data_IF_265998141242
#
_entry.id   IF_265998141242
#
_cell.length_a   1.000
_cell.length_b   1.000
_cell.length_c   1.000
_cell.angle_alpha   90.00
_cell.angle_beta   90.00
_cell.angle_gamma   90.00
#
_symmetry.space_group_name_H-M   'P 1'
#
loop_
_entity.id
_entity.type
_entity.pdbx_description
1 polymer ?
#
# COMPACT_ATOMS: atom_id res chain seq x y z
N UNK A 1 -27.79 -23.34 5.03
CA UNK A 1 -26.51 -23.23 4.27
C UNK A 1 -26.05 -22.65 5.74
N UNK A 2 -25.27 -23.54 6.26
CA UNK A 2 -24.15 -22.77 7.13
C UNK A 2 -23.68 -21.56 6.67
N UNK A 3 -23.71 -20.49 7.19
CA UNK A 3 -22.95 -18.96 7.12
C UNK A 3 -21.50 -19.61 6.75
N UNK A 4 -20.76 -18.77 5.35
CA UNK A 4 -19.67 -19.44 5.66
C UNK A 4 -18.46 -18.74 6.21
N UNK A 5 -17.84 -19.37 6.90
CA UNK A 5 -16.69 -19.14 7.92
C UNK A 5 -15.97 -18.35 7.63
N UNK A 6 -15.83 -17.41 8.20
CA UNK A 6 -15.33 -15.82 7.64
C UNK A 6 -14.26 -15.69 8.36
N UNK A 7 -13.20 -15.69 7.69
CA UNK A 7 -12.00 -15.28 8.91
C UNK A 7 -11.42 -14.15 9.62
N UNK A 8 -11.32 -14.50 10.80
CA UNK A 8 -11.38 -13.64 12.13
C UNK A 8 -10.29 -12.84 11.90
N UNK A 9 -10.12 -11.23 12.13
CA UNK A 9 -8.73 -10.44 11.85
C UNK A 9 -9.26 -9.64 13.65
N UNK A 10 -8.10 -9.25 14.25
CA UNK A 10 -7.67 -8.60 14.88
C UNK A 10 -6.54 -7.33 14.46
N UNK A 11 -7.86 -5.79 14.19
CA UNK A 11 -6.97 -4.81 13.90
C UNK A 11 -6.04 -3.72 14.74
N UNK A 12 -5.03 -3.92 13.88
CA UNK A 12 -3.68 -3.36 15.25
C UNK A 12 -3.40 -2.08 14.74
N UNK A 13 -3.71 -1.10 15.31
CA UNK A 13 -3.69 0.37 15.29
C UNK A 13 -4.67 1.27 14.64
N UNK A 14 -4.82 1.87 15.27
CA UNK A 14 -6.46 2.59 15.54
C UNK A 14 -6.01 4.22 14.64
N UNK A 15 -5.21 4.19 13.96
CA UNK A 15 -4.88 5.50 13.14
C UNK A 15 -6.47 6.37 12.32
N UNK A 16 -6.06 6.86 11.53
CA UNK A 16 -7.37 7.87 10.76
C UNK A 16 -7.73 6.78 9.70
N UNK A 17 -6.73 5.77 9.36
CA UNK A 17 -6.87 5.00 7.88
C UNK A 17 -7.93 3.67 8.26
N UNK A 18 -7.57 3.47 9.80
CA UNK A 18 -8.35 2.64 10.21
C UNK A 18 -9.89 3.49 10.43
N UNK A 19 -9.88 4.27 10.93
CA UNK A 19 -11.11 4.78 11.04
C UNK A 19 -11.53 5.14 10.08
N UNK A 20 -11.93 5.47 9.28
CA UNK A 20 -11.95 6.14 7.83
C UNK A 20 -12.55 4.98 6.87
N UNK A 21 -11.31 4.05 6.95
CA UNK A 21 -11.74 3.16 6.25
C UNK A 21 -11.92 1.51 6.39
N UNK A 22 -11.11 0.88 7.24
CA UNK A 22 -10.61 -0.24 7.44
C UNK A 22 -11.88 -0.80 8.65
N UNK A 23 -12.10 -0.32 9.47
CA UNK A 23 -13.44 -0.39 10.00
C UNK A 23 -14.58 -0.72 9.52
N UNK A 24 -14.59 0.45 8.70
CA UNK A 24 -15.84 0.81 7.68
C UNK A 24 -16.02 -0.88 6.54
N UNK A 25 -14.95 -1.31 6.03
CA UNK A 25 -15.20 -2.02 5.32
C UNK A 25 -14.98 -3.63 6.30
N UNK A 26 -14.25 -3.82 6.72
CA UNK A 26 -15.15 -5.05 7.76
C UNK A 26 -16.74 -5.42 7.77
N UNK A 27 -17.37 -4.01 8.11
CA UNK A 27 -19.17 -4.54 7.94
C UNK A 27 -19.30 -4.94 6.76
N UNK A 28 -18.81 -4.22 5.36
CA UNK A 28 -19.26 -5.00 4.35
C UNK A 28 -18.19 -6.08 3.73
N UNK A 29 -17.37 -6.84 4.34
CA UNK A 29 -16.67 -7.22 3.81
C UNK A 29 -17.63 -9.15 3.95
N UNK A 30 -17.14 -10.16 3.28
CA UNK A 30 -18.18 -11.00 3.02
C UNK A 30 -17.35 -12.16 3.78
N UNK A 31 -15.96 -12.00 3.73
CA UNK A 31 -15.29 -13.41 4.05
C UNK A 31 -14.31 -13.03 5.17
N UNK A 32 -14.40 -11.81 5.86
CA UNK A 32 -13.48 -11.32 6.42
C UNK A 32 -14.52 -10.95 7.69
N UNK A 33 -14.02 -11.39 8.86
CA UNK A 33 -15.21 -10.27 10.47
C UNK A 33 -13.82 -10.06 11.11
N UNK A 34 -14.35 -8.65 11.68
CA UNK A 34 -13.48 -7.75 12.98
C UNK A 34 -13.55 -9.10 14.51
N UNK A 35 -12.83 -9.45 14.56
CA UNK A 35 -12.89 -9.85 16.37
C UNK A 35 -12.56 -9.43 17.55
N UNK A 36 -11.43 -8.51 16.87
CA UNK A 36 -10.38 -7.57 18.24
C UNK A 36 -10.08 -6.24 16.95
N UNK A 37 -9.77 -5.21 18.19
CA UNK A 37 -8.89 -4.05 18.01
C UNK A 37 -7.99 -3.58 19.15
N UNK A 38 -7.04 -3.28 18.66
CA UNK A 38 -5.49 -2.82 19.25
C UNK A 38 -4.89 -1.71 18.86
N UNK A 39 -4.60 -0.81 20.32
CA UNK A 39 -4.61 0.45 20.38
C UNK A 39 -3.35 0.84 21.50
N UNK A 40 -2.75 2.09 21.36
CA UNK A 40 -2.66 2.37 22.57
C UNK A 40 -3.36 3.40 23.48
N UNK A 41 -4.22 3.90 23.18
CA UNK A 41 -5.41 4.26 23.74
C UNK A 41 -6.97 3.19 24.35
N UNK A 42 -6.82 2.63 25.30
CA UNK A 42 -7.37 1.82 25.54
C UNK A 42 -9.23 2.31 25.75
N UNK A 43 -9.52 3.69 25.86
CA UNK A 43 -11.08 3.97 25.63
C UNK A 43 -11.19 4.37 24.32
N UNK A 44 -10.14 4.60 23.19
CA UNK A 44 -10.39 4.73 21.91
C UNK A 44 -10.56 3.48 21.48
N UNK A 45 -10.15 2.13 21.81
CA UNK A 45 -10.31 0.91 21.55
C UNK A 45 -11.70 0.28 21.68
N UNK A 46 -11.97 0.52 22.90
CA UNK A 46 -13.52 0.11 23.28
C UNK A 46 -14.26 0.66 22.98
N UNK A 47 -14.30 1.99 22.95
CA UNK A 47 -15.08 2.54 21.51
C UNK A 47 -15.57 2.77 20.41
N UNK A 48 -14.88 1.93 19.76
CA UNK A 48 -14.62 1.43 18.24
C UNK A 48 -14.92 -0.19 18.01
N UNK A 49 -14.05 -0.70 19.25
CA UNK A 49 -14.80 -2.02 19.34
C UNK A 49 -16.25 -1.96 19.26
N UNK A 50 -17.07 -1.85 20.02
CA UNK A 50 -18.62 -1.23 20.11
C UNK A 50 -18.94 -1.22 19.21
N UNK A 51 -18.56 0.07 18.63
CA UNK A 51 -19.21 0.61 17.13
C UNK A 51 -19.04 0.20 16.40
N UNK A 52 -18.33 -1.20 15.93
CA UNK A 52 -17.72 -1.86 14.89
C UNK A 52 -18.12 -3.02 14.96
N UNK A 53 -18.49 -3.77 16.50
CA UNK A 53 -18.97 -5.14 16.39
C UNK A 53 -17.87 -6.14 16.19
N UNK A 54 -16.52 -5.49 16.92
CA UNK A 54 -15.75 -6.46 18.02
C UNK A 54 -16.27 -6.56 18.82
N UNK A 55 -15.51 -7.94 19.39
CA UNK A 55 -15.69 -8.82 20.58
C UNK A 55 -15.06 -8.19 21.87
N UNK A 56 -13.67 -8.10 21.04
CA UNK A 56 -13.03 -7.43 22.04
C UNK A 56 -12.02 -6.72 21.77
N UNK A 57 -11.27 -5.71 22.95
CA UNK A 57 -10.51 -4.43 22.52
C UNK A 57 -9.07 -5.05 23.54
N UNK A 58 -8.16 -4.53 22.96
CA UNK A 58 -6.69 -4.59 24.00
C UNK A 58 -5.85 -3.43 23.65
N UNK A 59 -5.10 -3.24 24.73
CA UNK A 59 -3.85 -2.36 24.24
C UNK A 59 -2.59 -2.67 23.57
N UNK A 60 -1.60 -1.96 23.26
CA UNK A 60 -0.47 -2.81 22.52
C UNK A 60 0.51 -3.67 23.81
N UNK A 61 0.25 -3.76 24.94
CA UNK A 61 1.08 -4.46 26.11
C UNK A 61 0.28 -5.35 26.06
N UNK A 62 -1.26 -5.34 25.78
CA UNK A 62 -1.95 -6.39 25.53
C UNK A 62 -2.49 -7.30 24.70
N UNK A 63 -0.95 -6.82 23.40
CA UNK A 63 -0.99 -7.79 22.05
C UNK A 63 -1.25 -8.97 22.25
N UNK A 64 -0.15 -9.80 22.40
CA UNK A 64 -0.03 -11.30 23.01
C UNK A 64 -2.09 -11.98 23.26
N UNK A 65 -2.45 -11.28 23.78
CA UNK A 65 -3.75 -11.63 24.41
C UNK A 65 -5.15 -11.61 23.22
N UNK A 66 -4.60 -10.57 22.32
CA UNK A 66 -5.33 -10.48 21.06
C UNK A 66 -5.00 -11.25 20.01
N UNK A 67 -3.53 -11.88 19.66
CA UNK A 67 -2.87 -12.61 19.23
C UNK A 67 -3.39 -14.07 19.74
N UNK A 68 -3.67 -14.74 21.30
CA UNK A 68 -4.05 -15.92 21.39
C UNK A 68 -5.58 -16.11 21.81
N UNK A 69 -6.48 -14.70 21.23
CA UNK A 69 -7.76 -14.59 20.89
C UNK A 69 -8.31 -16.25 19.90
N UNK A 70 -9.10 -17.02 20.46
CA UNK A 70 -9.64 -18.04 19.87
C UNK A 70 -9.80 -17.75 17.84
N UNK A 71 -11.12 -16.80 18.45
CA UNK A 71 -11.39 -16.60 16.91
C UNK A 71 -10.38 -15.36 16.17
N UNK A 72 -9.55 -14.94 16.06
CA UNK A 72 -8.05 -14.43 15.38
C UNK A 72 -7.89 -15.14 14.73
N UNK A 73 -7.70 -15.26 13.64
CA UNK A 73 -7.07 -15.80 12.26
C UNK A 73 -5.98 -15.13 11.97
N UNK A 74 -6.40 -14.00 11.90
CA UNK A 74 -5.26 -12.85 10.97
C UNK A 74 -5.32 -11.60 11.93
N UNK A 75 -4.28 -10.72 11.34
CA UNK A 75 -4.30 -9.40 11.60
C UNK A 75 -4.06 -8.78 10.71
N UNK A 76 -4.93 -7.44 10.93
CA UNK A 76 -4.31 -6.33 9.96
C UNK A 76 -3.66 -5.13 10.53
N UNK A 77 -2.41 -5.10 10.19
CA UNK A 77 -1.56 -4.21 11.03
C UNK A 77 -1.48 -2.53 10.18
N UNK A 78 -1.67 -1.84 10.51
CA UNK A 78 -2.09 -0.53 10.48
C UNK A 78 -2.11 0.85 11.48
N UNK A 79 -0.03 0.47 12.06
CA UNK A 79 0.49 1.10 13.01
C UNK A 79 1.31 2.44 12.32
N UNK A 80 2.24 2.71 12.60
CA UNK A 80 3.11 3.27 12.23
C UNK A 80 3.82 2.50 11.31
N UNK A 81 5.06 3.28 9.96
CA UNK A 81 5.15 2.45 9.54
C UNK A 81 6.68 1.63 9.94
N UNK A 82 7.31 2.28 11.36
CA UNK A 82 8.56 2.11 12.02
C UNK A 82 8.07 0.66 13.01
N UNK A 83 6.97 0.04 13.12
CA UNK A 83 6.34 -1.13 13.92
C UNK A 83 6.03 -2.05 12.75
N UNK A 84 5.80 -1.92 11.99
CA UNK A 84 5.18 -2.98 10.81
C UNK A 84 5.83 -4.27 11.25
N UNK A 85 6.96 -4.04 11.11
CA UNK A 85 7.65 -5.73 10.84
C UNK A 85 7.66 -6.31 12.61
N UNK A 86 8.17 -4.97 13.74
CA UNK A 86 7.82 -5.89 15.04
C UNK A 86 6.06 -6.54 15.35
N UNK A 87 5.19 -5.72 14.77
CA UNK A 87 3.65 -6.59 15.19
C UNK A 87 3.35 -7.41 14.20
N UNK A 88 4.09 -7.62 12.83
CA UNK A 88 3.71 -8.86 11.57
C UNK A 88 4.48 -9.97 12.49
N UNK A 89 5.89 -10.22 12.76
CA UNK A 89 6.40 -10.41 12.81
C UNK A 89 6.10 -11.37 14.28
N UNK A 90 5.73 -10.70 15.37
CA UNK A 90 4.85 -11.28 16.49
C UNK A 90 3.44 -12.34 15.95
N UNK A 91 2.87 -11.54 15.54
CA UNK A 91 1.86 -12.56 14.62
C UNK A 91 2.28 -13.71 14.27
N UNK A 92 2.97 -13.24 13.25
CA UNK A 92 3.53 -14.71 12.74
C UNK A 92 3.84 -16.39 13.55
N UNK A 93 4.78 -15.25 14.62
CA UNK A 93 5.73 -16.46 15.61
C UNK A 93 3.77 -17.16 16.26
N UNK A 94 2.85 -16.42 16.43
CA UNK A 94 1.72 -16.96 16.93
C UNK A 94 1.06 -17.55 15.67
N UNK A 95 1.30 -18.04 15.17
CA UNK A 95 0.97 -18.43 13.49
C UNK A 95 -0.50 -17.85 13.33
N UNK A 96 -0.16 -16.56 13.20
CA UNK A 96 -1.38 -15.80 12.51
C UNK A 96 -1.10 -15.29 11.08
N UNK A 97 -2.42 -15.22 9.87
CA UNK A 97 -1.82 -14.52 8.87
C UNK A 97 -1.74 -13.29 8.91
N UNK A 98 -0.97 -12.33 8.01
CA UNK A 98 -0.56 -10.84 8.46
C UNK A 98 -1.17 -10.30 7.03
N UNK A 99 -1.89 -9.18 7.29
CA UNK A 99 -2.13 -8.09 6.34
C UNK A 99 -2.07 -7.00 6.90
N UNK A 100 -0.25 -6.43 6.02
CA UNK A 100 0.22 -5.19 6.64
C UNK A 100 -0.23 -4.17 6.03
N UNK A 101 -0.28 -2.81 6.38
CA UNK A 101 -0.33 -1.64 5.44
C UNK A 101 0.97 -1.26 5.04
N UNK A 102 1.30 -0.33 4.05
CA UNK A 102 1.73 0.01 3.15
C UNK A 102 2.48 1.34 3.58
N UNK A 103 3.67 1.20 3.34
CA UNK A 103 5.25 0.92 3.23
C UNK A 103 5.23 -0.92 3.90
N UNK A 104 5.65 -1.47 3.55
CA UNK A 104 5.71 -3.18 4.77
C UNK A 104 7.29 -2.98 5.73
N UNK A 105 7.46 -2.07 5.76
CA UNK A 105 8.79 -1.48 6.76
C UNK A 105 9.22 -0.44 6.44
N UNK A 106 10.39 -0.42 7.03
CA UNK A 106 10.92 0.85 6.84
C UNK A 106 12.85 0.81 6.03
N UNK A 107 13.41 -0.37 5.82
CA UNK A 107 14.18 -1.21 5.61
C UNK A 107 14.14 -2.53 4.76
N UNK A 108 14.61 -2.83 4.02
CA UNK A 108 14.78 -4.26 3.53
C UNK A 108 15.08 -5.43 4.38
N UNK A 109 16.20 -5.00 5.30
CA UNK A 109 16.05 -6.29 6.06
C UNK A 109 14.92 -6.50 6.92
N UNK A 110 14.34 -5.53 7.21
CA UNK A 110 12.82 -5.39 8.50
C UNK A 110 11.82 -6.62 7.28
N UNK A 111 11.84 -5.95 6.13
CA UNK A 111 11.10 -6.64 5.24
C UNK A 111 11.41 -8.10 4.47
N UNK A 112 12.62 -8.45 4.68
CA UNK A 112 13.48 -9.98 4.62
C UNK A 112 13.01 -10.77 5.70
N UNK A 113 13.12 -10.35 6.73
CA UNK A 113 12.71 -10.78 8.18
C UNK A 113 11.13 -10.73 8.14
N UNK A 114 10.67 -10.12 8.31
CA UNK A 114 8.98 -10.22 7.73
C UNK A 114 8.52 -11.61 7.12
N UNK A 115 9.21 -11.52 6.10
CA UNK A 115 9.31 -12.54 4.91
C UNK A 115 9.50 -13.90 5.55
N UNK A 116 10.66 -14.06 5.86
CA UNK A 116 11.37 -15.20 6.67
C UNK A 116 10.71 -16.39 7.81
N UNK A 117 10.16 -14.56 8.60
CA UNK A 117 9.26 -15.18 10.20
C UNK A 117 7.90 -15.81 9.49
N UNK A 118 7.33 -15.15 8.37
CA UNK A 118 6.09 -15.61 7.98
C UNK A 118 5.91 -16.88 7.39
N UNK A 119 7.11 -17.04 6.55
CA UNK A 119 7.39 -18.41 5.78
C UNK A 119 7.51 -19.41 6.82
N UNK A 120 8.23 -19.31 8.26
CA UNK A 120 8.55 -20.34 8.79
C UNK A 120 7.68 -20.76 9.70
N UNK A 121 6.70 -20.09 9.76
CA UNK A 121 5.53 -20.72 10.59
C UNK A 121 4.07 -20.47 9.86
N UNK A 122 4.56 -20.83 8.26
CA UNK A 122 3.34 -21.26 7.28
C UNK A 122 1.95 -20.56 7.23
N UNK A 123 2.69 -19.21 7.57
CA UNK A 123 1.49 -17.88 7.75
C UNK A 123 2.02 -17.25 6.56
N UNK A 124 0.52 -16.35 5.99
CA UNK A 124 0.51 -15.75 4.38
C UNK A 124 0.37 -14.18 4.75
N UNK A 125 1.44 -13.59 4.36
CA UNK A 125 1.95 -12.26 4.26
C UNK A 125 1.33 -11.34 3.18
N UNK A 126 0.50 -10.53 2.93
CA UNK A 126 -0.36 -10.10 2.14
C UNK A 126 0.41 -8.58 2.60
N UNK A 127 0.48 -7.28 2.09
CA UNK A 127 0.81 -5.84 1.77
C UNK A 127 -0.63 -5.42 1.24
N UNK A 128 -1.01 -4.62 1.97
CA UNK A 128 -2.41 -3.94 1.59
C UNK A 128 -2.30 -2.54 0.82
N UNK A 129 -1.71 -3.68 -0.52
CA UNK A 129 -1.86 -2.65 -1.90
C UNK A 129 -3.27 -2.60 -2.67
N UNK A 130 -4.29 -1.89 -2.09
CA UNK A 130 -5.71 -2.32 -2.33
C UNK A 130 -5.90 -1.58 -3.94
N UNK A 131 -5.20 -1.09 -4.45
CA UNK A 131 -5.10 -1.18 -5.98
C UNK A 131 -4.87 -2.27 -7.26
N UNK A 132 -4.49 -2.99 -6.12
CA UNK A 132 -4.99 -4.56 -6.77
C UNK A 132 -6.07 -5.30 -6.66
N UNK A 133 -6.73 -4.59 -6.52
CA UNK A 133 -8.39 -4.99 -5.80
C UNK A 133 -9.40 -4.02 -6.36
N UNK A 134 -8.93 -2.52 -7.01
CA UNK A 134 -9.88 -1.30 -7.24
C UNK A 134 -10.11 -1.68 -8.73
N UNK A 135 -11.12 -1.65 -9.48
CA UNK A 135 -11.79 -1.93 -10.45
C UNK A 135 -11.33 -1.31 -11.88
N UNK A 136 -11.07 0.12 -11.87
CA UNK A 136 -10.47 0.75 -12.33
C UNK A 136 -8.83 0.68 -13.17
N UNK A 137 -8.26 0.39 -11.64
CA UNK A 137 -6.82 0.40 -11.67
C UNK A 137 -6.68 -1.43 -12.52
N UNK A 138 -7.59 -2.04 -11.96
CA UNK A 138 -7.68 -3.81 -12.77
C UNK A 138 -7.91 -3.59 -14.80
N UNK A 139 -9.07 -2.66 -14.51
CA UNK A 139 -9.49 -2.25 -16.15
C UNK A 139 -7.97 -2.09 -16.77
N UNK A 140 -7.62 -0.73 -16.48
CA UNK A 140 -5.99 -0.39 -16.77
C UNK A 140 -4.96 -1.66 -17.34
N UNK A 141 -4.75 -2.23 -16.02
CA UNK A 141 -3.78 -3.36 -16.23
C UNK A 141 -4.30 -4.40 -17.36
N UNK A 142 -5.46 -4.94 -17.21
CA UNK A 142 -6.69 -5.77 -18.51
C UNK A 142 -5.85 -5.24 -19.86
N UNK A 143 -5.86 -3.69 -19.89
CA UNK A 143 -5.74 -3.10 -21.11
C UNK A 143 -4.32 -3.26 -21.09
N UNK A 144 -3.47 -2.98 -20.32
CA UNK A 144 -1.87 -3.20 -20.70
C UNK A 144 -1.49 -4.45 -21.27
N UNK A 145 -1.77 -5.63 -20.85
CA UNK A 145 -1.87 -6.64 -20.59
C UNK A 145 -2.40 -7.34 -22.14
N UNK A 146 -3.19 -6.61 -22.57
CA UNK A 146 -3.92 -7.28 -23.66
C UNK A 146 -2.78 -7.07 -25.04
N UNK A 147 -1.81 -6.22 -25.11
CA UNK A 147 -0.91 -5.78 -25.92
C UNK A 147 -1.32 -4.21 -27.08
N UNK A 148 -3.35 -3.97 -26.69
CA UNK A 148 -3.97 -2.69 -27.53
C UNK A 148 -2.97 -1.84 -27.28
N UNK A 149 -2.66 -1.38 -26.37
CA UNK A 149 -0.94 -0.31 -26.48
C UNK A 149 0.11 -0.35 -27.25
N UNK A 150 0.20 -1.42 -27.42
CA UNK A 150 1.25 -2.12 -28.25
C UNK A 150 2.68 -2.09 -27.51
N UNK A 151 3.78 -1.83 -27.19
CA UNK A 151 5.06 -1.93 -26.05
C UNK A 151 4.55 -0.84 -25.47
N UNK A 152 4.86 -0.74 -24.44
CA UNK A 152 4.87 0.50 -23.41
C UNK A 152 6.32 1.19 -23.73
N UNK A 153 5.86 2.56 -22.98
CA UNK A 153 7.18 2.90 -23.64
C UNK A 153 7.47 4.45 -22.57
N UNK A 154 6.28 4.93 -22.07
CA UNK A 154 6.37 6.00 -21.03
C UNK A 154 5.05 5.95 -19.75
N UNK A 155 5.84 5.90 -18.85
CA UNK A 155 4.82 6.13 -17.62
C UNK A 155 4.90 7.80 -16.72
N UNK A 156 3.43 8.38 -16.75
CA UNK A 156 3.47 9.66 -15.84
C UNK A 156 3.14 9.23 -14.60
N UNK A 157 3.26 9.31 -13.65
CA UNK A 157 2.41 8.77 -12.35
C UNK A 157 2.89 10.09 -11.20
N UNK A 158 1.62 10.80 -10.38
CA UNK A 158 1.63 11.25 -9.52
C UNK A 158 1.00 11.39 -8.40
N UNK A 159 1.29 11.82 -6.97
CA UNK A 159 0.79 11.51 -5.83
C UNK A 159 0.67 12.54 -5.14
N UNK A 160 -0.14 13.85 -4.92
CA UNK A 160 0.09 15.19 -3.97
C UNK A 160 -0.95 15.14 -3.23
N UNK A 161 -0.38 15.47 -1.65
CA UNK A 161 -1.28 15.79 -0.65
C UNK A 161 -0.60 17.27 -0.09
N UNK A 162 -1.38 17.97 0.53
CA UNK A 162 -1.05 19.23 0.95
C UNK A 162 -1.53 18.45 2.49
N UNK A 163 -0.51 18.17 3.51
CA UNK A 163 -0.44 18.03 4.57
C UNK A 163 -1.19 19.07 5.82
N UNK A 164 -2.17 18.87 5.98
CA UNK A 164 -2.81 20.37 7.28
C UNK A 164 -2.12 20.76 8.28
N UNK A 165 -1.91 21.63 8.57
CA UNK A 165 -1.11 21.85 10.28
C UNK A 165 -1.92 21.08 10.89
N UNK A 166 -1.31 21.03 12.09
CA UNK A 166 -1.54 19.44 13.27
C UNK A 166 -1.45 18.18 12.51
N UNK A 167 -1.46 17.58 11.88
CA UNK A 167 -0.82 16.51 10.88
C UNK A 167 0.09 15.69 12.19
N UNK A 168 -0.60 14.27 12.69
CA UNK A 168 0.23 13.42 13.29
C UNK A 168 1.59 13.27 13.22
N UNK A 169 2.33 13.78 14.63
CA UNK A 169 4.12 14.08 14.36
C UNK A 169 4.51 13.10 13.93
N UNK A 170 3.91 11.45 13.93
CA UNK A 170 4.76 10.80 13.54
C UNK A 170 5.06 10.84 11.65
N UNK A 171 4.37 11.49 11.09
CA UNK A 171 4.30 11.77 9.37
C UNK A 171 6.08 12.31 9.60
N UNK A 172 6.39 13.08 10.19
CA UNK A 172 7.73 13.54 10.29
C UNK A 172 8.55 13.04 11.40
N UNK A 173 8.47 11.93 12.11
CA UNK A 173 9.75 11.45 12.44
C UNK A 173 10.22 10.45 11.28
N UNK A 174 11.23 10.15 11.28
CA UNK A 174 11.82 8.96 10.20
C UNK A 174 12.05 7.82 10.45
N UNK A 175 12.40 7.70 11.69
CA UNK A 175 12.15 6.75 12.73
C UNK A 175 10.57 5.61 12.48
N UNK A 176 9.88 6.68 12.77
CA UNK A 176 7.88 5.89 12.43
C UNK A 176 7.91 5.90 11.08
N UNK A 177 7.92 7.01 10.36
CA UNK A 177 7.76 6.90 9.37
C UNK A 177 8.38 6.44 7.81
N UNK A 178 9.87 6.15 8.30
CA UNK A 178 10.45 5.71 7.34
C UNK A 178 11.05 6.85 6.55
N UNK A 179 10.44 7.48 6.09
CA UNK A 179 10.84 8.99 5.21
C UNK A 179 9.23 9.55 5.06
N UNK A 180 9.45 10.85 3.93
CA UNK A 180 8.16 11.48 3.67
C UNK A 180 7.42 11.10 2.59
N UNK A 181 6.89 11.82 1.70
CA UNK A 181 5.81 11.78 0.72
C UNK A 181 6.03 10.79 -0.04
N UNK A 182 7.59 10.78 -0.76
CA UNK A 182 8.14 9.34 -1.23
C UNK A 182 7.14 7.78 -0.38
N UNK A 183 7.38 7.23 0.80
CA UNK A 183 6.88 6.45 1.48
C UNK A 183 5.57 6.45 1.31
N UNK A 184 5.16 7.70 2.14
CA UNK A 184 3.56 7.45 1.90
C UNK A 184 2.55 7.31 1.11
N UNK A 185 3.17 8.68 -0.38
CA UNK A 185 1.76 8.42 -1.38
C UNK A 185 2.83 7.83 -2.34
N UNK A 186 4.16 8.18 -2.37
CA UNK A 186 5.28 8.13 -3.65
C UNK A 186 4.60 6.46 -4.18
N UNK A 187 5.03 5.89 -3.17
CA UNK A 187 4.84 4.15 -3.01
C UNK A 187 3.38 4.14 -3.93
N UNK A 188 2.63 4.46 -3.89
CA UNK A 188 1.77 4.22 -5.22
C UNK A 188 1.87 4.41 -6.46
N UNK A 189 2.87 5.47 -6.46
CA UNK A 189 3.41 5.54 -8.44
C UNK A 189 4.48 4.34 -8.09
N UNK A 190 5.02 3.97 -7.46
CA UNK A 190 6.19 2.87 -7.59
C UNK A 190 5.45 1.63 -7.66
N UNK A 191 4.43 1.14 -6.84
CA UNK A 191 3.72 -0.39 -6.84
C UNK A 191 3.36 -0.11 -8.17
N UNK A 192 2.36 0.65 -8.57
CA UNK A 192 1.36 0.77 -9.40
C UNK A 192 2.35 0.89 -10.79
N UNK A 193 2.82 1.25 -11.28
CA UNK A 193 4.07 1.27 -12.20
C UNK A 193 4.69 0.34 -12.46
N UNK A 194 5.00 -0.61 -11.31
CA UNK A 194 5.68 -1.91 -11.37
C UNK A 194 4.60 -3.00 -12.24
N UNK A 195 3.54 -3.17 -11.25
CA UNK A 195 2.40 -4.24 -11.32
C UNK A 195 1.91 -3.81 -12.79
N UNK A 196 1.68 -2.80 -13.33
CA UNK A 196 1.47 -2.39 -14.94
C UNK A 196 2.18 -2.79 -15.85
N UNK A 197 3.72 -2.37 -15.48
CA UNK A 197 4.38 -2.83 -16.80
C UNK A 197 4.80 -4.50 -16.68
N UNK A 198 4.38 -5.02 -15.16
CA UNK A 198 4.96 -6.15 -15.01
C UNK A 198 6.25 -6.71 -14.93
N UNK A 199 7.38 -5.59 -14.67
CA UNK A 199 8.81 -6.22 -14.75
C UNK A 199 9.15 -5.05 -13.48
N UNK A 200 10.46 -5.64 -12.79
CA UNK A 200 11.17 -4.74 -11.92
C UNK A 200 11.79 -3.88 -12.38
N UNK A 201 11.88 -2.57 -12.02
CA UNK A 201 13.01 -1.49 -12.36
C UNK A 201 14.58 -1.93 -12.20
N UNK A 202 15.85 -1.48 -13.07
CA UNK A 202 16.70 -2.20 -13.69
C UNK A 202 17.72 -0.49 -12.23
N UNK A 203 16.67 0.63 -12.66
CA UNK A 203 17.73 2.00 -12.30
C UNK A 203 16.66 2.76 -11.94
N UNK A 204 17.17 3.63 -10.64
CA UNK A 204 15.89 4.75 -10.27
C UNK A 204 17.27 5.78 -9.76
N UNK A 205 16.21 7.29 -10.20
CA UNK A 205 16.82 8.78 -10.56
C UNK A 205 16.29 9.34 -9.58
N UNK A 206 16.69 9.96 -8.69
CA UNK A 206 15.63 10.93 -7.83
C UNK A 206 16.32 12.08 -7.43
N UNK A 207 15.09 13.21 -7.41
CA UNK A 207 15.26 14.60 -7.02
C UNK A 207 14.75 14.89 -5.82
N UNK A 208 15.15 15.27 -4.09
CA UNK A 208 14.41 15.13 -3.03
C UNK A 208 14.87 16.65 -2.53
N UNK A 209 13.82 17.53 -1.73
CA UNK A 209 13.94 18.52 -1.14
C UNK A 209 12.73 19.03 -0.80
N UNK A 210 12.48 20.19 -0.01
CA UNK A 210 11.68 20.39 1.17
C UNK A 210 11.62 22.04 0.94
N UNK A 211 10.78 22.40 1.25
CA UNK A 211 10.55 23.78 1.21
C UNK A 211 10.01 24.42 2.27
N UNK A 212 9.51 23.67 3.36
CA UNK A 212 9.61 23.85 4.59
C UNK A 212 10.36 23.28 5.60
N UNK A 213 11.71 23.56 5.78
CA UNK A 213 12.89 22.49 6.30
C UNK A 213 12.54 22.52 8.37
N UNK A 214 11.30 23.53 8.40
CA UNK A 214 10.71 23.58 9.74
C UNK A 214 10.24 22.57 10.01
N UNK A 215 9.42 22.31 9.32
CA UNK A 215 7.97 20.96 9.59
C UNK A 215 8.73 20.09 9.43
N UNK A 216 9.64 19.84 7.96
CA UNK A 216 10.22 18.71 7.55
C UNK A 216 11.73 18.64 7.85
N UNK A 217 12.11 18.44 9.12
CA UNK A 217 13.61 18.10 9.30
C UNK A 217 14.38 16.96 9.38
N UNK A 218 13.24 15.62 9.20
CA UNK A 218 13.96 14.29 9.34
C UNK A 218 13.37 13.76 7.98
N UNK A 219 12.74 14.17 7.30
CA UNK A 219 12.29 13.47 5.91
C UNK A 219 11.68 14.24 5.16
N UNK A 220 11.78 14.39 3.67
CA UNK A 220 11.42 14.67 2.90
C UNK A 220 9.32 15.79 2.26
N UNK A 221 9.54 16.71 2.25
CA UNK A 221 8.52 16.89 1.45
C UNK A 221 8.49 16.80 -0.08
N UNK A 222 9.42 16.73 -0.95
CA UNK A 222 9.12 16.62 -2.33
C UNK A 222 9.97 15.45 -2.84
N UNK A 223 9.12 14.45 -3.70
CA UNK A 223 10.18 13.82 -4.51
C UNK A 223 9.73 13.88 -6.06
N UNK A 224 10.88 13.67 -7.03
CA UNK A 224 10.78 13.80 -8.40
C UNK A 224 11.71 12.33 -8.51
N UNK A 225 11.35 11.80 -9.15
CA UNK A 225 11.97 10.53 -9.34
C UNK A 225 11.75 9.55 -10.91
N UNK A 226 12.55 9.04 -11.62
CA UNK A 226 12.68 8.30 -12.30
C UNK A 226 12.59 6.63 -12.96
N UNK A 227 12.34 5.96 -13.07
CA UNK A 227 12.81 4.33 -12.79
C UNK A 227 13.00 3.90 -14.74
N UNK A 228 13.74 3.03 -14.08
CA UNK A 228 14.47 2.81 -15.91
C UNK A 228 13.83 0.98 -15.75
N UNK A 229 12.97 0.78 -16.42
CA UNK A 229 12.71 -0.45 -16.41
C UNK A 229 13.30 -1.57 -17.78
N UNK A 230 13.64 -2.56 -17.64
CA UNK A 230 13.96 -3.00 -19.06
C UNK A 230 13.20 -3.05 -20.44
N UNK A 231 13.86 -2.98 -21.64
CA UNK A 231 13.20 -2.62 -22.33
C UNK A 231 12.73 -1.19 -23.16
N UNK A 232 13.73 -0.85 -22.20
CA UNK A 232 13.63 1.05 -22.45
C UNK A 232 12.30 1.66 -21.80
N UNK A 233 11.34 1.11 -20.93
CA UNK A 233 10.23 1.49 -20.39
C UNK A 233 10.88 2.85 -19.41
N UNK A 234 10.48 3.69 -19.50
CA UNK A 234 10.95 4.89 -18.34
C UNK A 234 9.33 5.12 -17.14
N UNK A 235 9.33 4.90 -16.05
CA UNK A 235 8.70 6.07 -15.63
C UNK A 235 9.24 7.20 -14.84
N UNK A 236 8.58 8.26 -15.31
CA UNK A 236 8.23 9.47 -14.32
C UNK A 236 7.71 9.73 -13.24
N UNK A 237 7.65 9.78 -12.34
CA UNK A 237 7.22 9.96 -10.91
C UNK A 237 7.13 11.08 -10.22
N UNK A 238 6.37 11.13 -9.38
CA UNK A 238 6.74 12.62 -8.07
C UNK A 238 5.73 12.08 -7.26
N UNK A 239 6.13 12.73 -5.83
CA UNK A 239 5.09 12.67 -4.59
C UNK A 239 5.68 14.26 -3.81
N UNK A 240 4.69 14.26 -3.05
CA UNK A 240 4.23 16.01 -2.07
C UNK A 240 3.42 15.84 -1.20
N UNK A 241 3.89 16.33 -0.27
CA UNK A 241 2.89 16.33 1.21
C UNK A 241 3.15 18.52 1.62
N UNK A 242 3.32 18.73 0.38
CA UNK A 242 3.32 20.57 0.45
C UNK A 242 2.44 21.19 -1.12
N UNK A 243 1.77 20.15 -1.81
CA UNK A 243 0.99 20.89 -3.35
C UNK A 243 -0.29 20.13 -3.08
N UNK A 244 -0.87 20.58 -3.56
CA UNK A 244 -2.49 20.44 -3.99
C UNK A 244 -3.05 18.91 -4.55
N UNK A 245 -3.89 18.54 -3.45
CA UNK A 245 -4.35 17.39 -4.17
C UNK A 245 -4.46 16.77 -5.39
N UNK A 246 -3.69 15.97 -5.79
CA UNK A 246 -4.25 15.27 -7.15
C UNK A 246 -3.16 14.22 -6.87
N UNK A 247 -3.76 12.69 -8.13
CA UNK A 247 -3.45 11.79 -8.25
C UNK A 247 -3.33 11.26 -9.93
N UNK A 248 -2.65 11.19 -10.63
CA UNK A 248 -2.86 10.39 -11.86
C UNK A 248 -2.08 9.48 -12.19
N UNK A 249 -2.27 8.50 -12.89
CA UNK A 249 -1.33 7.49 -13.89
C UNK A 249 -1.76 7.57 -15.34
N UNK A 250 -0.97 8.06 -16.34
CA UNK A 250 -1.06 8.14 -17.58
C UNK A 250 0.32 7.00 -17.97
N UNK A 251 -0.20 6.03 -18.88
CA UNK A 251 0.42 4.87 -19.86
C UNK A 251 0.83 5.05 -21.37
N UNK A 252 2.21 5.28 -21.73
CA UNK A 252 2.08 5.46 -23.37
C UNK A 252 2.71 3.88 -23.41
N UNK A 253 2.06 3.82 -25.10
CA UNK A 253 2.52 2.22 -25.80
C UNK A 253 2.58 3.00 -27.61
N UNK A 254 3.11 1.94 -28.20
CA UNK A 254 3.50 2.44 -29.77
C UNK A 254 2.24 2.59 -30.28
N UNK A 255 1.35 1.92 -29.82
CA UNK A 255 -0.25 2.22 -30.22
C UNK A 255 -1.38 2.65 -30.03
N UNK A 256 -0.85 3.38 -28.64
CA UNK A 256 -1.95 4.34 -27.84
C UNK A 256 -1.88 4.81 -26.24
N UNK A 257 -2.26 4.91 -25.66
CA UNK A 257 -2.23 5.41 -24.37
C UNK A 257 -3.13 5.23 -23.77
N UNK A 258 -3.48 5.35 -22.20
CA UNK A 258 -4.61 5.50 -21.48
C UNK A 258 -4.34 6.33 -19.99
N UNK A 259 -5.16 6.71 -19.04
CA UNK A 259 -5.09 7.67 -17.98
C UNK A 259 -6.20 7.13 -17.16
N UNK A 260 -5.37 6.91 -16.21
CA UNK A 260 -6.41 6.89 -14.61
C UNK A 260 -6.49 8.50 -13.97
N UNK A 261 -7.42 9.13 -13.45
CA UNK A 261 -7.95 10.69 -13.48
C UNK A 261 -9.04 10.61 -12.67
N UNK A 262 -8.78 10.54 -10.96
CA UNK A 262 -7.94 10.32 -9.92
C UNK A 262 -7.32 8.89 -10.33
N UNK A 263 -6.13 8.75 -9.73
CA UNK A 263 -5.75 7.25 -9.61
C UNK A 263 -5.71 6.42 -8.21
N UNK A 264 -5.46 7.20 -7.48
CA UNK A 264 -5.25 6.71 -6.14
C UNK A 264 -5.75 7.57 -4.53
N UNK A 265 -6.50 8.41 -4.71
CA UNK A 265 -7.52 8.79 -3.74
C UNK A 265 -8.61 7.70 -3.63
N UNK A 266 -9.11 7.60 -1.78
CA UNK A 266 -9.83 6.78 -1.86
C UNK A 266 -11.53 7.20 -2.04
N UNK A 267 -12.29 6.22 -2.53
CA UNK A 267 -13.86 6.44 -2.01
C UNK A 267 -13.84 7.39 -3.67
N UNK A 268 -13.37 7.87 -4.51
CA UNK A 268 -13.66 8.98 -5.76
C UNK A 268 -14.17 7.82 -6.74
N UNK A 269 -14.84 9.09 -7.48
CA UNK A 269 -15.17 8.50 -9.37
C UNK A 269 -13.88 8.49 -10.30
N UNK A 270 -13.01 7.48 -10.39
CA UNK A 270 -12.40 7.02 -11.35
C UNK A 270 -12.29 7.32 -12.87
N UNK A 271 -12.11 7.96 -13.75
CA UNK A 271 -12.00 7.91 -15.15
C UNK A 271 -11.36 6.76 -15.71
N UNK A 272 -10.80 5.48 -16.50
CA UNK A 272 -10.03 5.68 -17.39
C UNK A 272 -10.49 6.15 -18.62
N UNK A 273 -9.25 7.05 -19.15
CA UNK A 273 -9.45 7.08 -20.88
C UNK A 273 -8.53 7.54 -21.33
N UNK A 274 -8.44 7.53 -22.83
CA UNK A 274 -7.27 7.05 -23.87
C UNK A 274 -7.77 7.08 -24.79
N UNK A 275 -6.74 6.85 -25.77
CA UNK A 275 -6.99 6.87 -27.41
C UNK A 275 -6.12 5.57 -27.55
N UNK A 276 -6.85 4.44 -28.53
CA UNK A 276 -5.82 3.34 -29.16
C UNK A 276 -6.17 3.79 -30.43
N UNK A 277 -5.70 3.46 -31.50
CA UNK A 277 -5.30 3.24 -32.56
C UNK A 277 -6.09 4.57 -33.57
N UNK A 278 -5.74 5.87 -33.11
CA UNK A 278 -6.47 7.05 -32.84
C UNK A 278 -8.25 6.93 -32.73
N UNK A 279 -8.67 6.00 -32.13
CA UNK A 279 -10.12 6.07 -30.97
C UNK A 279 -9.79 6.70 -30.03
N UNK A 280 -10.41 7.69 -29.71
CA UNK A 280 -10.86 8.01 -28.32
C UNK A 280 -11.55 6.66 -27.45
N UNK A 281 -11.10 6.63 -26.22
CA UNK A 281 -12.69 5.96 -25.43
C UNK A 281 -12.49 6.58 -23.80
N UNK A 282 -13.70 6.84 -23.44
CA UNK A 282 -13.44 6.77 -22.12
C UNK A 282 -14.92 5.94 -20.94
N UNK A 283 -14.18 5.48 -19.91
CA UNK A 283 -14.84 4.47 -19.24
C UNK A 283 -14.96 5.16 -17.54
N UNK A 284 -16.05 5.66 -17.11
CA UNK A 284 -16.11 5.87 -15.85
C UNK A 284 -16.58 4.85 -14.63
N UNK A 285 -15.99 4.91 -13.69
CA UNK A 285 -16.12 3.75 -12.73
C UNK A 285 -16.46 4.72 -11.20
N UNK A 286 -17.74 3.72 -10.35
CA UNK A 286 -17.73 4.35 -9.49
C UNK A 286 -17.16 4.20 -8.12
N UNK A 287 -17.18 4.75 -7.05
CA UNK A 287 -16.42 4.80 -5.60
C UNK A 287 -16.60 3.16 -5.64
N UNK A 288 -15.87 2.24 -5.31
CA UNK A 288 -15.51 1.41 -4.66
C UNK A 288 -15.19 1.47 -3.51
N UNK A 289 -15.02 0.04 -2.21
CA UNK A 289 -14.62 0.56 -0.88
C UNK A 289 -13.87 -0.67 -1.33
N UNK A 290 -12.13 -0.13 -2.00
CA UNK A 290 -11.06 -1.14 -2.06
C UNK A 290 -10.77 -2.08 -0.66
N UNK A 291 -11.05 -1.58 0.22
CA UNK A 291 -10.52 -2.04 1.97
C UNK A 291 -11.35 -3.30 1.68
N UNK A 292 -12.75 -3.78 0.83
CA UNK A 292 -13.59 -4.31 1.34
C UNK A 292 -13.17 -5.83 0.49
N UNK A 293 -12.66 -5.44 -0.93
CA UNK A 293 -12.08 -5.99 -1.74
C UNK A 293 -10.78 -6.69 -1.69
N UNK A 294 -9.80 -5.73 -0.63
CA UNK A 294 -8.55 -6.25 -0.40
C UNK A 294 -9.23 -7.16 0.72
N UNK A 295 -9.83 -6.99 1.76
CA UNK A 295 -9.99 -7.57 3.14
C UNK A 295 -10.66 -9.16 2.00
N UNK A 296 -11.41 -9.10 1.45
CA UNK A 296 -12.13 -10.30 0.76
C UNK A 296 -11.18 -11.37 -0.11
N UNK A 297 -10.04 -10.79 -0.31
CA UNK A 297 -9.01 -11.13 -1.11
C UNK A 297 -8.27 -12.26 -0.31
N UNK A 298 -7.54 -11.45 0.73
CA UNK A 298 -6.82 -11.67 1.74
C UNK A 298 -7.00 -13.13 2.29
N UNK A 299 -8.60 -13.15 2.53
CA UNK A 299 -9.40 -13.91 3.15
C UNK A 299 -9.52 -15.79 2.54
N UNK A 300 -9.70 -14.82 1.11
CA UNK A 300 -9.87 -16.01 -0.01
C UNK A 300 -8.70 -16.66 0.59
N UNK A 301 -7.35 -16.14 0.00
CA UNK A 301 -5.73 -16.65 0.20
C UNK A 301 -5.78 -17.42 1.18
N UNK A 302 -6.29 -17.20 2.22
CA UNK A 302 -5.95 -17.82 3.44
C UNK A 302 -6.62 -18.76 3.31
N UNK A 303 -7.80 -19.15 3.08
CA UNK A 303 -8.88 -19.95 2.86
C UNK A 303 -8.08 -21.73 1.79
N UNK A 304 -8.24 -21.01 0.59
CA UNK A 304 -7.33 -21.57 -0.25
C UNK A 304 -5.92 -22.36 -0.31
N UNK A 305 -5.49 -21.80 1.13
CA UNK A 305 -4.00 -22.25 1.65
C UNK A 305 -2.83 -21.55 0.20
N UNK A 306 -2.91 -20.21 -0.38
CA UNK A 306 -2.47 -20.31 -1.48
C UNK A 306 -1.70 -18.55 -1.24
N UNK A 307 -0.61 -18.40 -1.66
CA UNK A 307 0.06 -16.99 -1.52
C UNK A 307 -0.68 -15.96 -2.15
N UNK A 308 -1.16 -14.81 -0.85
CA UNK A 308 -1.72 -14.08 -1.49
C UNK A 308 -1.23 -12.82 -2.78
N UNK A 309 -1.35 -11.90 -3.35
CA UNK A 309 -1.13 -10.98 -4.50
C UNK A 309 -1.87 -10.03 -3.90
N UNK A 310 -0.86 -8.59 -3.80
CA UNK A 310 0.66 -8.67 -3.81
C UNK A 310 0.60 -8.96 -2.39
N UNK A 311 2.06 -9.67 -2.63
CA UNK A 311 2.48 -10.87 -1.30
C UNK A 311 3.91 -9.52 -0.57
N UNK A 312 4.75 -10.14 0.59
CA UNK A 312 5.33 -9.77 1.24
C UNK A 312 6.62 -9.16 0.15
N UNK A 313 6.77 -10.00 -1.18
CA UNK A 313 7.81 -9.91 -2.08
C UNK A 313 7.64 -8.94 -2.79
N UNK A 314 6.41 -8.53 -3.07
CA UNK A 314 5.95 -7.02 -3.52
C UNK A 314 6.15 -5.73 -2.92
N UNK A 315 6.11 -6.29 -1.68
CA UNK A 315 6.82 -5.11 -0.53
C UNK A 315 7.98 -4.49 -0.32
N UNK A 316 8.73 -5.45 0.11
CA UNK A 316 10.13 -5.76 -0.53
C UNK A 316 10.78 -5.05 -1.41
N UNK A 317 10.37 -5.11 -2.56
CA UNK A 317 10.85 -4.84 -4.19
C UNK A 317 10.52 -3.25 -3.61
N UNK A 318 9.45 -2.83 -3.66
CA UNK A 318 9.10 -1.22 -3.51
C UNK A 318 9.81 -0.60 -2.23
N UNK A 319 10.22 -1.15 -1.25
CA UNK A 319 10.99 -0.99 -0.29
C UNK A 319 12.53 -0.25 -0.76
N UNK A 320 12.81 -1.57 -1.08
CA UNK A 320 14.41 -1.24 -2.26
C UNK A 320 14.50 -0.28 -3.19
N UNK A 321 13.35 -0.40 -4.03
CA UNK A 321 12.96 1.11 -4.76
C UNK A 321 13.31 2.23 -4.27
N UNK A 322 12.34 2.40 -3.57
CA UNK A 322 12.83 3.73 -2.37
C UNK A 322 13.61 4.00 -1.66
N UNK A 323 14.48 3.18 -1.74
CA UNK A 323 16.04 3.45 -1.19
C UNK A 323 16.68 3.59 -2.22
N UNK A 324 16.90 2.76 -3.19
CA UNK A 324 17.75 3.23 -4.47
C UNK A 324 17.12 4.71 -4.77
N UNK A 325 15.83 5.53 -4.95
CA UNK A 325 15.48 6.88 -5.34
C UNK A 325 16.44 7.31 -4.63
N UNK A 326 16.19 7.19 -3.03
CA UNK A 326 16.63 8.03 -2.15
C UNK A 326 18.48 8.54 -2.33
N UNK A 327 18.96 7.22 -2.36
CA UNK A 327 20.15 7.14 -2.36
C UNK A 327 20.88 7.83 -3.83
N UNK A 328 20.14 7.64 -5.05
CA UNK A 328 20.56 8.68 -6.20
C UNK A 328 20.28 9.99 -6.03
N UNK A 329 19.25 10.90 -5.08
CA UNK A 329 19.30 12.18 -4.73
C UNK A 329 20.42 12.30 -4.03
N UNK A 330 20.48 11.40 -3.27
CA UNK A 330 22.23 12.09 -2.80
C UNK A 330 23.32 11.93 -2.82
N UNK A 331 23.89 11.27 -3.93
CA UNK A 331 25.08 10.75 -4.76
C UNK A 331 24.70 11.74 -6.22
N UNK A 332 23.43 11.84 -6.31
CA UNK A 332 23.41 13.20 -7.86
C UNK A 332 23.82 11.86 -8.72
N UNK A 333 23.28 10.58 -8.86
CA UNK A 333 23.68 10.20 -10.03
C UNK A 333 22.47 8.99 -9.87
N UNK A 334 22.13 7.99 -11.14
CA UNK A 334 21.35 7.06 -11.41
C UNK A 334 21.89 5.69 -10.14
N UNK A 335 21.05 4.87 -10.01
CA UNK A 335 21.31 3.66 -8.81
C UNK A 335 20.87 2.74 -9.01
N UNK A 336 21.72 1.35 -9.87
CA UNK A 336 20.64 0.20 -10.31
C UNK A 336 20.31 -0.06 -8.86
N UNK A 337 19.03 -0.50 -9.24
CA UNK A 337 17.91 -1.33 -8.33
C UNK A 337 18.71 -2.90 -8.65
N UNK A 338 19.07 -2.98 -7.28
CA UNK A 338 19.10 -4.71 -6.74
C UNK A 338 18.27 -5.24 -5.60
N UNK A 339 17.30 -6.40 -6.66
CA UNK A 339 15.86 -6.74 -5.76
C UNK A 339 16.78 -8.12 -5.50
N UNK A 340 17.14 -8.45 -4.26
CA UNK A 340 17.75 -9.94 -3.78
C UNK A 340 16.31 -10.70 -4.03
#
# INVERSE_FOLDING_TARGET
MAAPNRIGFALVGLGNISEVAVLPAFRHSKKAKLVAVVSGDKRKAKRLAMKFGASDYYTYDEYVLALNHPQVDAVYIATTNGTHAEYAMRAAQSCKHVLCEKPMANSVEECQQMIEVCRAHDVRLMIAYRKYFEPASVALKRLVTSGKLGRLRILHSAFTINLPPGSPAWHFDKKQAGGGSLVDVGVYCVNTSRWLVGRDPVEASGYVWTDDPAGFREVEEHVAFQLKFPEGVVLQGSSSFGAAQASFLHVHGEKGWAALDPAYEFAKVRRLFGEIGGRWFEKRFPPIDEFVLELDAFAEAIRRHRDPEPNGLEGLKDVAIMQAIYKSARENRPIPVLLA
#
